data_IF_121038330499
#
_entry.id   IF_121038330499
#
_cell.length_a   1.000
_cell.length_b   1.000
_cell.length_c   1.000
_cell.angle_alpha   90.00
_cell.angle_beta   90.00
_cell.angle_gamma   90.00
#
_symmetry.space_group_name_H-M   'P 1'
#
loop_
_entity.id
_entity.type
_entity.pdbx_description
1 polymer ?
#
# COMPACT_ATOMS: atom_id res chain seq x y z
N UNK A 1 -43.26 11.91 -20.14
CA UNK A 1 -42.65 12.99 -19.48
C UNK A 1 -40.71 12.19 -19.40
N UNK A 2 -39.79 13.34 -20.40
CA UNK A 2 -38.98 12.64 -20.32
C UNK A 2 -37.63 12.93 -19.11
N UNK A 3 -36.21 12.40 -18.64
CA UNK A 3 -35.65 12.70 -17.25
C UNK A 3 -34.51 12.50 -18.39
N UNK A 4 -33.32 13.47 -17.99
CA UNK A 4 -32.35 14.11 -18.58
C UNK A 4 -31.47 15.04 -16.80
N UNK A 5 -30.04 14.32 -17.65
CA UNK A 5 -29.11 14.75 -16.52
C UNK A 5 -29.03 16.45 -16.92
N UNK A 6 -28.94 17.36 -15.38
CA UNK A 6 -28.28 18.33 -15.76
C UNK A 6 -26.42 18.43 -15.50
N UNK A 7 -26.35 20.02 -16.62
CA UNK A 7 -24.81 19.81 -16.68
C UNK A 7 -24.18 20.18 -15.55
N UNK A 8 -24.78 20.36 -14.47
CA UNK A 8 -23.71 20.75 -13.07
C UNK A 8 -24.08 19.47 -12.30
N UNK A 9 -24.40 18.33 -12.69
CA UNK A 9 -23.95 17.42 -12.03
C UNK A 9 -22.92 16.23 -12.29
N UNK A 10 -22.00 16.08 -11.58
CA UNK A 10 -20.87 15.04 -11.55
C UNK A 10 -21.17 13.68 -10.71
N UNK A 11 -21.11 12.61 -11.30
CA UNK A 11 -20.68 11.31 -11.06
C UNK A 11 -19.01 11.12 -10.40
N UNK A 12 -18.71 10.70 -9.20
CA UNK A 12 -17.64 9.97 -8.81
C UNK A 12 -17.99 8.88 -7.90
N UNK A 13 -17.64 8.00 -9.18
CA UNK A 13 -17.43 6.35 -8.12
C UNK A 13 -16.26 6.08 -7.69
N UNK A 14 -16.26 5.51 -6.46
CA UNK A 14 -15.07 4.20 -5.66
C UNK A 14 -15.44 3.11 -6.40
N UNK A 15 -14.39 2.30 -6.91
CA UNK A 15 -14.32 1.09 -7.30
C UNK A 15 -13.23 0.48 -6.89
N UNK A 16 -13.35 -0.55 -5.63
CA UNK A 16 -12.15 -1.57 -5.21
C UNK A 16 -11.84 -2.77 -6.51
N UNK A 17 -10.57 -2.53 -6.82
CA UNK A 17 -10.00 -2.90 -7.83
C UNK A 17 -9.89 -4.67 -7.21
N UNK A 18 -9.66 -4.70 -6.21
CA UNK A 18 -8.94 -6.37 -5.70
C UNK A 18 -10.62 -7.21 -5.33
N UNK A 19 -11.79 -6.57 -5.69
CA UNK A 19 -12.55 -7.05 -5.50
C UNK A 19 -13.22 -8.01 -7.10
N UNK A 20 -12.94 -8.90 -7.64
CA UNK A 20 -13.12 -10.15 -9.09
C UNK A 20 -14.04 -10.28 -9.17
N UNK A 21 -15.27 -9.88 -8.82
CA UNK A 21 -16.68 -10.54 -8.44
C UNK A 21 -17.14 -9.22 -9.26
N UNK A 22 -16.75 -8.31 -9.49
CA UNK A 22 -17.38 -6.94 -10.17
C UNK A 22 -16.69 -6.74 -12.12
N UNK A 23 -15.76 -7.87 -12.05
CA UNK A 23 -15.17 -7.71 -13.31
C UNK A 23 -15.75 -7.35 -14.62
N UNK A 24 -17.08 -7.90 -14.57
CA UNK A 24 -17.85 -7.69 -15.27
C UNK A 24 -18.71 -6.69 -15.76
N UNK A 25 -19.15 -6.22 -14.23
CA UNK A 25 -19.93 -4.41 -15.03
C UNK A 25 -19.15 -3.46 -15.45
N UNK A 26 -17.53 -3.48 -15.20
CA UNK A 26 -16.69 -2.57 -16.01
C UNK A 26 -16.68 -2.20 -16.61
N UNK A 27 -16.96 -3.31 -18.00
CA UNK A 27 -16.84 -2.79 -19.25
C UNK A 27 -17.78 -1.45 -19.95
N UNK A 28 -18.73 -1.80 -19.30
CA UNK A 28 -20.08 -0.59 -19.55
C UNK A 28 -19.57 0.48 -18.98
N UNK A 29 -19.36 0.74 -17.60
CA UNK A 29 -18.96 1.94 -17.12
C UNK A 29 -17.49 2.25 -17.68
N UNK A 30 -16.66 1.93 -18.07
CA UNK A 30 -15.12 1.97 -19.17
C UNK A 30 -15.32 2.99 -20.11
N UNK A 31 -16.75 3.07 -20.43
CA UNK A 31 -17.04 3.82 -22.06
C UNK A 31 -17.12 5.05 -21.61
N UNK A 32 -17.87 5.32 -20.45
CA UNK A 32 -18.84 6.47 -19.46
C UNK A 32 -17.84 7.02 -18.50
N UNK A 33 -17.47 6.53 -17.96
CA UNK A 33 -16.56 7.37 -16.75
C UNK A 33 -14.89 7.47 -17.73
N UNK A 34 -14.38 8.32 -17.00
CA UNK A 34 -12.83 8.78 -16.69
C UNK A 34 -12.31 7.48 -15.64
N UNK A 35 -11.30 7.02 -15.43
CA UNK A 35 -10.73 5.90 -14.67
C UNK A 35 -9.46 7.08 -14.40
N UNK A 36 -9.37 7.36 -12.74
CA UNK A 36 -8.21 7.42 -11.61
C UNK A 36 -8.02 6.39 -10.69
N UNK A 37 -6.30 6.02 -11.38
CA UNK A 37 -5.93 5.07 -9.91
C UNK A 37 -5.56 5.47 -9.01
N UNK A 38 -6.03 4.80 -8.10
CA UNK A 38 -5.11 5.47 -6.78
C UNK A 38 -4.60 4.10 -5.93
N UNK A 39 -3.64 3.80 -7.17
CA UNK A 39 -2.82 2.81 -6.53
C UNK A 39 -1.51 3.14 -5.21
N UNK A 40 -1.81 2.37 -4.39
CA UNK A 40 -0.66 3.05 -3.45
C UNK A 40 0.59 2.97 -3.39
N UNK A 41 1.14 2.29 -4.42
CA UNK A 41 2.85 2.35 -4.98
C UNK A 41 2.65 3.40 -6.19
N UNK A 42 2.00 4.21 -6.03
CA UNK A 42 1.92 5.33 -7.69
C UNK A 42 0.97 6.71 -7.17
N UNK A 43 1.95 8.05 -7.69
CA UNK A 43 1.44 8.78 -7.26
C UNK A 43 -0.32 9.19 -8.29
N UNK A 44 -0.81 9.76 -7.11
CA UNK A 44 -0.42 10.89 -6.12
C UNK A 44 -0.69 10.22 -4.71
N UNK A 45 -1.06 8.68 -4.54
CA UNK A 45 -1.19 8.40 -3.49
C UNK A 45 -0.34 7.94 -2.52
N UNK A 46 0.96 7.46 -2.86
CA UNK A 46 2.41 6.53 -2.92
C UNK A 46 2.48 7.80 -1.43
N UNK A 47 2.57 8.85 -1.38
CA UNK A 47 3.08 9.38 -0.52
C UNK A 47 1.80 10.06 0.55
N UNK A 48 0.47 8.85 0.31
CA UNK A 48 -0.23 9.51 1.65
C UNK A 48 -0.01 9.36 3.34
N UNK A 49 0.60 8.92 3.36
CA UNK A 49 1.24 7.95 4.89
C UNK A 49 2.40 9.37 5.16
N UNK A 50 2.76 9.16 4.53
CA UNK A 50 4.37 10.03 5.08
C UNK A 50 3.52 11.23 4.83
N UNK A 51 2.85 12.05 4.54
CA UNK A 51 2.41 12.97 4.21
C UNK A 51 1.74 13.11 5.93
N UNK A 52 0.91 12.29 5.67
CA UNK A 52 0.03 12.10 6.64
C UNK A 52 0.37 12.02 8.38
N UNK A 53 1.69 10.85 8.36
CA UNK A 53 2.37 10.87 9.44
C UNK A 53 3.00 12.43 9.90
N UNK A 54 3.67 12.88 8.82
CA UNK A 54 4.43 14.51 9.10
C UNK A 54 3.58 15.23 10.00
N UNK A 55 2.22 15.17 8.74
CA UNK A 55 1.17 16.10 9.35
C UNK A 55 0.32 15.97 10.93
N UNK A 56 0.76 14.78 11.52
CA UNK A 56 0.14 14.15 12.66
C UNK A 56 1.77 14.07 13.75
N UNK A 57 2.97 14.63 13.84
CA UNK A 57 4.19 14.69 14.11
C UNK A 57 4.61 13.53 14.62
N UNK A 58 3.79 12.49 13.74
CA UNK A 58 4.72 10.94 13.96
C UNK A 58 6.03 10.37 13.12
N UNK A 59 6.78 10.17 13.68
CA UNK A 59 7.42 8.94 13.04
C UNK A 59 7.42 8.42 11.73
N UNK A 60 8.39 8.35 10.91
CA UNK A 60 7.87 7.97 9.31
C UNK A 60 7.90 6.21 9.22
N UNK A 61 8.86 5.55 10.10
CA UNK A 61 9.41 4.39 9.78
C UNK A 61 7.78 3.28 9.55
N UNK A 62 6.72 3.22 9.84
CA UNK A 62 5.55 2.32 9.85
C UNK A 62 5.46 2.88 7.96
N UNK A 63 5.60 4.21 7.07
CA UNK A 63 5.79 4.23 5.98
C UNK A 63 6.57 2.97 5.22
N UNK A 64 7.98 3.21 5.88
CA UNK A 64 8.97 2.37 5.48
C UNK A 64 8.43 0.59 5.85
N UNK A 65 7.68 0.64 6.74
CA UNK A 65 7.33 -0.84 6.67
C UNK A 65 6.09 -1.18 6.02
N UNK A 66 4.93 -0.40 5.53
CA UNK A 66 4.48 -0.57 4.58
C UNK A 66 4.92 -0.89 2.86
N UNK A 67 5.53 0.47 2.45
CA UNK A 67 6.47 0.14 1.49
C UNK A 67 7.13 -1.47 1.29
N UNK A 68 8.00 -1.81 2.26
CA UNK A 68 8.76 -2.90 1.99
C UNK A 68 7.66 -4.26 2.22
N UNK A 69 6.49 -4.31 2.88
CA UNK A 69 5.42 -5.10 2.98
C UNK A 69 4.47 -5.07 1.19
N UNK A 70 4.42 -4.26 0.86
CA UNK A 70 3.75 -3.86 -0.61
C UNK A 70 4.78 -4.28 -1.74
N UNK A 71 6.24 -4.13 -1.48
CA UNK A 71 7.39 -4.79 -2.53
C UNK A 71 7.09 -6.13 -2.47
N UNK A 72 6.75 -6.88 -1.29
CA UNK A 72 6.41 -8.53 -1.26
C UNK A 72 5.55 -9.11 -2.22
N UNK A 73 4.43 -7.79 -2.06
CA UNK A 73 3.14 -8.52 -2.58
C UNK A 73 3.35 -8.54 -4.14
N UNK A 74 2.77 -9.48 -4.81
CA UNK A 74 3.19 -9.86 -6.22
C UNK A 74 2.11 -9.08 -6.78
N UNK A 75 1.37 -9.77 -6.52
CA UNK A 75 -0.28 -8.85 -7.22
C UNK A 75 -0.32 -7.53 -6.49
N UNK A 76 -0.28 -6.38 -8.06
CA UNK A 76 -0.35 -5.15 -8.07
C UNK A 76 -2.20 -4.75 -7.56
N UNK A 77 -3.14 -5.90 -7.65
CA UNK A 77 -4.29 -5.24 -7.40
C UNK A 77 -4.33 -5.58 -5.45
N UNK A 78 -3.49 -6.26 -5.23
CA UNK A 78 -3.62 -6.60 -3.91
C UNK A 78 -2.64 -5.71 -2.77
N UNK A 79 -1.90 -4.97 -3.26
CA UNK A 79 -1.27 -4.04 -2.08
C UNK A 79 -2.17 -3.32 -1.18
N UNK A 80 -1.32 -3.28 0.40
CA UNK A 80 -2.41 -2.91 1.13
C UNK A 80 -2.25 -1.64 0.87
N UNK A 81 -4.23 -0.66 1.19
CA UNK A 81 -3.69 0.60 1.33
C UNK A 81 -3.12 1.33 2.63
N UNK A 82 -2.70 2.87 2.92
CA UNK A 82 -2.31 3.17 3.82
C UNK A 82 -3.50 3.44 4.95
N UNK A 83 -4.58 2.99 4.82
CA UNK A 83 -5.75 3.94 5.71
C UNK A 83 -5.42 3.05 6.87
N UNK A 84 -4.99 1.38 7.05
CA UNK A 84 -4.78 0.60 8.22
C UNK A 84 -4.23 1.48 9.23
N UNK A 85 -2.52 2.12 8.81
CA UNK A 85 -1.79 2.66 9.45
C UNK A 85 -2.21 4.19 9.84
N UNK A 86 -3.40 4.83 9.03
CA UNK A 86 -3.89 6.32 9.53
C UNK A 86 -4.64 6.18 10.52
N UNK A 87 -4.34 5.72 12.04
CA UNK A 87 -5.15 5.96 12.91
C UNK A 87 -4.37 5.33 14.27
N UNK A 88 -4.95 6.65 15.30
CA UNK A 88 -4.45 6.79 16.49
C UNK A 88 -3.47 5.80 17.36
N UNK A 89 -4.70 4.59 17.49
CA UNK A 89 -4.50 3.46 17.96
C UNK A 89 -3.44 2.62 17.54
N UNK A 90 -3.03 2.66 16.36
CA UNK A 90 -1.84 1.71 15.60
C UNK A 90 -0.26 2.87 16.75
N UNK A 91 -0.60 3.72 16.79
CA UNK A 91 0.40 4.16 17.80
C UNK A 91 1.03 4.12 19.08
N UNK A 92 -0.11 3.46 19.85
CA UNK A 92 -0.51 2.63 21.08
C UNK A 92 0.53 2.20 21.49
N UNK A 93 1.00 1.49 22.48
CA UNK A 93 1.49 0.66 23.02
C UNK A 93 1.25 -1.13 22.71
N UNK A 94 1.67 -1.47 21.87
CA UNK A 94 1.13 -2.86 20.69
C UNK A 94 0.15 -2.81 19.99
N UNK A 95 0.08 -1.21 19.45
CA UNK A 95 -1.05 -0.66 18.44
C UNK A 95 -0.24 -1.18 17.49
N UNK A 96 0.98 -1.19 16.55
CA UNK A 96 0.92 -1.60 15.30
C UNK A 96 0.92 -3.44 15.66
N UNK A 97 1.74 -3.88 16.44
CA UNK A 97 1.37 -5.64 16.42
C UNK A 97 -0.23 -5.77 16.46
N UNK A 98 -1.03 -5.47 16.91
CA UNK A 98 -1.85 -5.83 17.06
C UNK A 98 -2.63 -5.72 16.07
N UNK A 99 -2.29 -3.93 14.84
CA UNK A 99 -2.61 -4.29 13.81
C UNK A 99 -2.54 -5.50 12.66
N UNK A 100 -1.29 -5.29 12.72
CA UNK A 100 -0.50 -6.14 11.76
C UNK A 100 -1.53 -7.85 12.11
N UNK A 101 -1.36 -7.89 13.21
CA UNK A 101 -2.14 -9.86 13.79
C UNK A 101 -3.51 -9.90 13.29
N UNK A 102 -4.37 -8.39 13.26
CA UNK A 102 -5.64 -8.58 13.19
C UNK A 102 -6.46 -8.26 11.90
N UNK A 103 -5.38 -7.15 11.20
CA UNK A 103 -5.89 -6.82 10.16
C UNK A 103 -5.01 -7.02 8.87
N UNK A 104 -3.37 -7.12 9.09
CA UNK A 104 -2.72 -7.09 7.71
C UNK A 104 -2.15 -8.60 7.74
N UNK A 105 -2.18 -9.21 8.44
CA UNK A 105 -1.91 -11.21 8.03
C UNK A 105 -2.86 -11.48 7.62
N UNK A 106 -4.44 -11.25 8.29
CA UNK A 106 -5.32 -12.06 8.09
C UNK A 106 -6.15 -11.53 6.26
N UNK A 107 -5.43 -10.87 5.75
CA UNK A 107 -6.09 -10.38 4.51
C UNK A 107 -5.08 -11.53 3.90
N UNK A 108 -3.76 -11.24 4.11
CA UNK A 108 -2.48 -11.96 3.35
C UNK A 108 -2.98 -13.14 3.43
N UNK A 109 -3.28 -13.62 4.42
CA UNK A 109 -3.62 -15.54 4.68
C UNK A 109 -4.67 -15.67 3.76
N UNK A 110 -5.96 -14.64 3.69
CA UNK A 110 -7.00 -14.73 2.52
C UNK A 110 -6.47 -15.40 1.35
N UNK A 111 -5.40 -13.97 0.48
CA UNK A 111 -4.88 -13.58 -0.48
C UNK A 111 -4.12 -15.26 -0.75
N UNK A 112 -3.23 -15.47 0.20
CA UNK A 112 -2.82 -16.97 -0.29
C UNK A 112 -3.02 -18.51 0.00
N UNK A 113 -4.62 -17.79 0.32
CA UNK A 113 -5.28 -19.13 0.52
C UNK A 113 -5.33 -20.25 -0.75
N UNK A 114 -4.08 -21.67 -0.42
CA UNK A 114 -4.32 -22.44 -1.10
C UNK A 114 -2.95 -22.49 -2.12
N UNK A 115 -2.39 -21.95 -1.78
CA UNK A 115 -1.06 -21.25 -2.32
C UNK A 115 0.47 -22.14 -1.31
N UNK A 116 -0.14 -22.84 -0.42
CA UNK A 116 0.91 -23.30 0.40
C UNK A 116 1.57 -22.02 0.92
N UNK A 117 2.05 -21.00 1.12
CA UNK A 117 2.75 -20.19 1.54
C UNK A 117 2.44 -19.36 2.98
N UNK A 118 3.72 -19.67 3.97
CA UNK A 118 3.67 -19.38 4.99
C UNK A 118 3.77 -17.92 5.28
N UNK A 119 2.47 -17.41 5.48
CA UNK A 119 2.34 -15.79 5.54
C UNK A 119 2.72 -15.17 6.58
N UNK A 120 3.41 -15.93 7.98
CA UNK A 120 3.44 -15.48 9.36
C UNK A 120 4.85 -15.29 8.96
N UNK A 121 5.56 -16.63 8.49
CA UNK A 121 7.21 -16.25 8.22
C UNK A 121 7.20 -15.36 7.29
N UNK A 122 6.91 -14.88 6.15
CA UNK A 122 6.89 -14.36 4.68
C UNK A 122 6.64 -13.05 5.26
N UNK A 123 5.46 -12.28 5.64
CA UNK A 123 5.12 -11.08 6.23
C UNK A 123 4.73 -10.66 7.57
N UNK A 124 5.25 -11.00 8.50
CA UNK A 124 5.02 -11.00 9.91
C UNK A 124 6.26 -9.46 10.11
N UNK A 125 5.82 -8.87 11.58
CA UNK A 125 5.74 -7.85 11.12
C UNK A 125 8.01 -7.88 11.41
N UNK A 126 8.22 -8.73 12.43
CA UNK A 126 9.58 -9.02 12.74
C UNK A 126 10.55 -9.05 11.43
N UNK A 127 9.98 -9.87 10.49
CA UNK A 127 10.36 -10.15 9.18
C UNK A 127 10.28 -8.90 8.31
N UNK A 128 9.46 -8.36 8.25
CA UNK A 128 9.38 -6.51 7.51
C UNK A 128 10.45 -6.03 7.96
N UNK A 129 10.25 -6.03 9.59
CA UNK A 129 11.80 -4.81 9.94
C UNK A 129 12.87 -5.26 9.87
N UNK A 130 12.87 -6.80 9.99
CA UNK A 130 14.58 -6.61 9.69
C UNK A 130 14.85 -6.75 8.40
N UNK A 131 14.00 -6.73 7.45
CA UNK A 131 14.18 -6.15 5.79
C UNK A 131 14.56 -4.74 5.83
N UNK A 132 13.90 -4.28 6.34
CA UNK A 132 13.61 -2.41 6.04
C UNK A 132 15.29 -2.39 6.93
N UNK A 133 15.74 -2.72 8.19
CA UNK A 133 16.93 -2.62 8.67
C UNK A 133 18.19 -2.93 7.84
N UNK A 134 18.16 -4.04 6.72
CA UNK A 134 19.02 -4.64 6.15
C UNK A 134 18.72 -3.94 4.90
N UNK A 135 18.01 -2.97 4.33
CA UNK A 135 18.38 -2.45 3.23
C UNK A 135 18.26 -0.90 3.45
N UNK A 136 18.33 -0.19 4.71
CA UNK A 136 19.04 1.18 5.41
C UNK A 136 20.94 0.85 5.55
N UNK A 137 21.21 -0.36 6.19
CA UNK A 137 22.29 -0.63 5.79
C UNK A 137 23.39 -0.90 4.74
N UNK A 138 22.67 -1.67 3.52
CA UNK A 138 23.26 -1.81 2.43
C UNK A 138 22.96 -0.30 1.62
N UNK A 139 22.20 0.72 1.56
CA UNK A 139 22.04 1.89 0.90
C UNK A 139 23.39 2.88 1.73
N UNK A 140 23.93 2.55 3.19
CA UNK A 140 24.29 3.82 3.90
C UNK A 140 26.28 2.97 3.79
N UNK A 141 26.13 1.36 2.87
CA UNK A 141 27.32 0.65 2.77
C UNK A 141 28.54 1.02 1.40
N UNK A 142 27.91 2.07 0.34
CA UNK A 142 28.24 2.56 -0.51
C UNK A 142 29.20 3.70 -0.42
N UNK A 143 30.60 3.37 -0.16
CA UNK A 143 31.62 4.77 -1.01
C UNK A 143 31.68 4.57 -2.03
N UNK A 144 31.41 6.28 -2.23
CA UNK A 144 31.83 6.81 -4.10
C UNK A 144 33.29 6.73 -4.36
N UNK A 145 33.40 5.41 -4.63
CA UNK A 145 34.89 5.64 -5.85
C UNK A 145 34.48 6.64 -7.26
N UNK A 146 35.14 7.11 -6.78
CA UNK A 146 35.47 8.45 -7.78
C UNK A 146 36.47 7.74 -8.56
N UNK A 147 36.30 7.79 -10.12
CA UNK A 147 37.46 7.14 -10.65
C UNK A 147 38.37 8.37 -10.79
N UNK A 148 39.42 8.29 -10.42
CA UNK A 148 40.80 8.74 -10.03
C UNK A 148 41.43 8.67 -12.08
N UNK A 149 41.05 9.54 -12.45
CA UNK A 149 41.47 10.10 -13.89
C UNK A 149 42.77 10.00 -14.03
N UNK A 150 43.79 8.75 -14.82
CA UNK A 150 44.98 8.90 -15.24
C UNK A 150 45.33 9.77 -16.01
N UNK A 151 46.31 11.00 -16.32
CA UNK A 151 47.00 11.62 -17.68
C UNK A 151 45.65 12.53 -18.24
#
# INVERSE_FOLDING_TARGET
IGFTLPKNVYLIGTMNTADRSIALVDAAMRRRFAFVSLHPSQPPTQEVLRRWLAASERDGAVADLLDELNRLIEDPDFKIGPSYFMRAAVYEPGGLERTWRTAILPLLEEHHYGDGVDVGARYGLSTIRTRVEGRAQAQTGTPGGAPADPA
#
